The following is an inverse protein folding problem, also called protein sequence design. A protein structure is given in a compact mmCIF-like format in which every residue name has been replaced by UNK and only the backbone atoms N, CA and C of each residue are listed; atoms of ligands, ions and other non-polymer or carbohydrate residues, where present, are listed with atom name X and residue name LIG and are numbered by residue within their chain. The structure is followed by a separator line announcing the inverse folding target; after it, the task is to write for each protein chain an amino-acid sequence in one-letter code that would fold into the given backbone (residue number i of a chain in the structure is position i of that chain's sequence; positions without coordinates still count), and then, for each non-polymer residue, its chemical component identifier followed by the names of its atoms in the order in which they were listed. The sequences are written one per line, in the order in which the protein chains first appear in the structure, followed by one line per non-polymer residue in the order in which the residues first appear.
data_IF_956499087216
#
_entry.id   IF_956499087216
#
_cell.length_a   1.000
_cell.length_b   1.000
_cell.length_c   1.000
_cell.angle_alpha   90.00
_cell.angle_beta   90.00
_cell.angle_gamma   90.00
#
_symmetry.space_group_name_H-M   'P 1'
#
loop_
_entity.id
_entity.type
_entity.pdbx_description
1 polymer ?
#
# COMPACT_ATOMS: atom_id res chain seq x y z
N UNK A 1 23.02 -8.34 6.61
CA UNK A 1 22.11 -8.30 7.31
C UNK A 1 20.63 -8.49 6.69
N UNK A 2 19.69 -9.80 7.07
CA UNK A 2 18.18 -9.74 6.27
C UNK A 2 17.77 -8.91 7.17
N UNK A 3 16.97 -7.93 6.08
CA UNK A 3 15.75 -7.80 6.50
C UNK A 3 14.87 -7.89 7.64
N UNK A 4 14.41 -7.90 8.43
CA UNK A 4 13.74 -8.52 9.67
C UNK A 4 12.19 -8.29 9.16
N UNK A 5 11.93 -7.56 8.09
CA UNK A 5 10.56 -7.92 7.80
C UNK A 5 10.46 -9.23 6.24
N UNK A 6 11.56 -9.69 6.07
CA UNK A 6 11.44 -10.85 5.07
C UNK A 6 11.06 -11.76 5.90
N UNK A 7 11.17 -11.93 7.03
CA UNK A 7 10.46 -13.01 7.90
C UNK A 7 8.84 -13.31 7.66
N UNK A 8 8.23 -12.43 7.31
CA UNK A 8 6.96 -12.44 7.56
C UNK A 8 6.39 -13.02 5.82
N UNK A 9 7.35 -12.57 4.76
CA UNK A 9 7.37 -13.29 3.36
C UNK A 9 7.84 -15.09 3.16
N UNK A 10 9.07 -15.14 4.17
CA UNK A 10 10.12 -16.58 4.28
C UNK A 10 9.16 -17.39 5.08
N UNK A 11 8.56 -17.01 6.09
CA UNK A 11 8.12 -18.29 7.42
C UNK A 11 6.48 -17.87 7.57
N UNK A 12 5.96 -16.62 7.32
CA UNK A 12 4.50 -16.90 7.38
C UNK A 12 3.47 -16.62 6.51
N UNK A 13 4.49 -16.55 5.20
CA UNK A 13 3.59 -16.58 4.08
C UNK A 13 2.44 -15.01 4.32
N UNK A 14 2.82 -14.04 4.69
CA UNK A 14 2.00 -12.92 4.76
C UNK A 14 2.66 -11.80 4.28
N UNK A 15 2.01 -11.54 2.84
CA UNK A 15 2.70 -10.00 2.18
C UNK A 15 2.22 -9.06 2.84
N UNK A 16 1.32 -8.93 3.64
CA UNK A 16 0.34 -7.76 4.11
C UNK A 16 1.36 -7.50 5.36
N UNK A 17 1.88 -8.19 5.84
CA UNK A 17 2.66 -7.95 7.30
C UNK A 17 3.87 -8.07 6.77
N UNK A 18 4.60 -7.88 5.78
CA UNK A 18 5.83 -7.46 5.09
C UNK A 18 5.61 -6.45 4.74
N UNK A 19 4.55 -5.88 3.92
CA UNK A 19 4.65 -4.28 3.44
C UNK A 19 4.69 -3.59 4.71
N UNK A 20 3.38 -3.61 5.61
CA UNK A 20 3.13 -2.80 6.82
C UNK A 20 4.64 -2.34 7.33
N UNK A 21 5.62 -3.93 8.08
CA UNK A 21 6.75 -3.99 8.50
C UNK A 21 7.68 -2.82 7.47
N UNK A 22 7.58 -2.71 6.31
CA UNK A 22 8.99 -1.85 5.51
C UNK A 22 8.08 -0.91 5.61
N UNK A 23 6.81 -0.38 5.42
CA UNK A 23 6.38 0.85 5.75
C UNK A 23 6.84 1.52 7.03
N UNK A 24 6.57 0.91 7.94
CA UNK A 24 6.93 1.13 9.48
C UNK A 24 8.26 1.51 9.73
N UNK A 25 8.98 0.62 9.07
CA UNK A 25 10.82 0.90 8.83
C UNK A 25 11.15 1.85 8.79
N UNK A 26 10.55 2.11 7.25
CA UNK A 26 10.86 3.66 6.31
C UNK A 26 10.21 4.66 7.17
N UNK A 27 9.41 4.50 8.39
CA UNK A 27 8.68 5.67 8.97
C UNK A 27 7.58 6.43 8.41
N UNK A 28 7.12 5.28 7.76
CA UNK A 28 5.32 5.73 7.40
C UNK A 28 4.47 5.46 9.03
N UNK A 29 3.31 6.33 8.89
CA UNK A 29 2.17 6.02 9.57
C UNK A 29 1.33 5.20 9.15
N UNK A 30 1.41 3.99 9.85
CA UNK A 30 -0.15 3.61 9.43
C UNK A 30 -1.28 3.83 10.01
N UNK A 31 -2.58 4.11 9.27
CA UNK A 31 -3.63 4.17 9.59
C UNK A 31 -4.61 3.58 9.81
N UNK A 32 -5.02 2.23 9.07
CA UNK A 32 -5.71 1.41 8.80
C UNK A 32 -5.38 0.14 8.30
N UNK A 33 -5.63 -1.13 8.55
CA UNK A 33 -5.44 -2.51 7.87
C UNK A 33 -7.18 -2.92 7.96
N UNK A 34 -6.85 -3.52 6.79
CA UNK A 34 -7.48 -4.97 6.61
C UNK A 34 -9.15 -3.78 5.91
N UNK A 35 -9.42 -2.97 5.36
CA UNK A 35 -10.17 -2.34 5.30
C UNK A 35 -11.12 -2.70 3.08
N UNK A 36 -12.00 -2.22 3.22
CA UNK A 36 -12.77 -2.76 2.49
C UNK A 36 -12.49 -1.74 0.92
N UNK A 37 -11.12 -2.54 0.01
CA UNK A 37 -10.78 -2.39 -1.14
C UNK A 37 -9.55 -1.62 -1.17
N UNK A 38 -8.59 -2.11 -0.06
CA UNK A 38 -7.15 -1.88 0.10
C UNK A 38 -7.09 -2.44 1.28
N UNK A 39 -5.87 -2.93 1.42
CA UNK A 39 -5.30 -3.76 2.52
C UNK A 39 -4.45 -2.85 4.14
N UNK A 40 -3.79 -1.66 3.43
CA UNK A 40 -3.36 -0.94 4.29
C UNK A 40 -3.32 0.50 3.90
N UNK A 41 -3.66 1.54 5.07
CA UNK A 41 -3.94 2.48 5.03
C UNK A 41 -2.31 3.83 5.67
N UNK A 42 -1.88 4.37 4.73
CA UNK A 42 -0.37 5.22 5.37
C UNK A 42 -0.08 6.07 4.63
N UNK A 43 0.31 7.22 5.61
CA UNK A 43 1.44 8.08 4.80
C UNK A 43 2.48 8.50 5.67
N UNK A 44 3.64 9.07 4.60
CA UNK A 44 4.72 9.19 5.37
C UNK A 44 4.56 11.16 5.62
N UNK A 45 4.89 11.41 7.23
CA UNK A 45 4.58 12.60 8.00
C UNK A 45 4.97 14.08 7.06
N UNK A 46 6.03 13.59 6.32
CA UNK A 46 6.91 14.55 5.06
C UNK A 46 6.52 14.78 4.03
N UNK A 47 5.61 13.45 3.82
CA UNK A 47 4.97 13.29 2.04
C UNK A 47 3.74 13.82 1.60
N UNK A 48 3.90 13.54 0.55
CA UNK A 48 2.85 14.58 -0.22
C UNK A 48 1.27 13.93 -0.38
N UNK A 49 1.28 12.29 -0.28
CA UNK A 49 0.83 11.46 -0.51
C UNK A 49 0.09 10.29 0.39
N UNK A 50 -1.31 10.40 0.64
CA UNK A 50 -1.83 9.49 1.61
C UNK A 50 -2.51 8.76 0.41
N UNK A 51 -1.85 6.91 0.80
CA UNK A 51 -1.46 6.03 0.04
C UNK A 51 -2.76 4.78 0.84
N UNK A 52 -3.15 4.46 -0.32
CA UNK A 52 -4.43 3.77 0.04
C UNK A 52 -3.57 2.24 -0.69
N UNK A 53 -3.11 1.17 -0.14
CA UNK A 53 -2.45 0.30 -0.64
C UNK A 53 -2.99 -0.83 -0.58
N UNK A 54 -3.31 -1.43 -1.95
CA UNK A 54 -3.42 -3.13 -2.37
C UNK A 54 -2.38 -4.76 -1.97
N UNK A 55 -2.13 -5.06 -1.38
CA UNK A 55 -1.52 -5.75 -1.10
C UNK A 55 -1.77 -7.55 -1.81
N UNK A 56 -1.22 -8.21 -2.81
CA UNK A 56 -1.90 -9.41 -3.65
C UNK A 56 -0.83 -10.79 -3.19
N UNK A 57 -0.84 -11.20 -2.58
CA UNK A 57 -0.08 -12.94 -2.58
C UNK A 57 -0.63 -13.42 -4.23
N UNK A 58 0.77 -13.73 -5.26
CA UNK A 58 0.39 -14.76 -5.81
C UNK A 58 0.37 -14.02 -7.21
N UNK A 59 1.07 -14.68 -8.28
CA UNK A 59 1.16 -13.91 -9.38
C UNK A 59 -0.46 -13.96 -10.04
N UNK A 60 -1.07 -14.84 -9.77
CA UNK A 60 -2.70 -14.49 -10.52
C UNK A 60 -3.81 -13.61 -9.81
N UNK A 61 -3.09 -13.04 -8.63
CA UNK A 61 -4.34 -12.38 -8.25
C UNK A 61 -4.58 -11.27 -8.38
N UNK A 62 -5.68 -11.37 -8.90
CA UNK A 62 -6.82 -10.06 -9.60
C UNK A 62 -7.10 -8.91 -8.82
N UNK A 63 -7.03 -7.95 -8.56
CA UNK A 63 -8.39 -6.79 -8.00
C UNK A 63 -9.79 -7.38 -8.28
N UNK A 64 -10.42 -7.29 -7.23
CA UNK A 64 -11.84 -7.62 -7.22
C UNK A 64 -12.51 -6.51 -8.14
N UNK A 65 -13.37 -6.69 -8.82
CA UNK A 65 -14.55 -6.15 -9.50
C UNK A 65 -14.32 -4.56 -7.64
N UNK A 66 -14.74 -4.88 -7.02
CA UNK A 66 -14.85 -3.42 -6.01
C UNK A 66 -14.01 -2.84 -5.80
N UNK A 67 -12.22 -3.58 -5.55
CA UNK A 67 -10.72 -2.97 -5.38
C UNK A 67 -10.79 -2.08 -6.84
N UNK A 68 -11.15 -2.57 -7.82
CA UNK A 68 -10.87 -1.94 -9.26
C UNK A 68 -11.53 -0.78 -9.40
N UNK A 69 -13.19 -0.45 -8.66
CA UNK A 69 -13.86 0.73 -8.51
C UNK A 69 -13.87 1.29 -7.77
N UNK A 70 -12.68 0.96 -6.30
CA UNK A 70 -12.20 1.96 -5.10
C UNK A 70 -10.77 2.41 -5.57
N UNK A 71 -10.12 1.57 -7.01
CA UNK A 71 -8.40 2.28 -7.34
C UNK A 71 -9.40 3.55 -8.31
N UNK A 72 -10.49 3.05 -8.96
CA UNK A 72 -10.84 4.28 -10.14
C UNK A 72 -11.35 5.83 -9.24
N UNK A 73 -11.97 5.35 -8.17
CA UNK A 73 -12.43 6.65 -7.43
C UNK A 73 -11.22 7.40 -6.66
N UNK A 74 -10.22 6.90 -6.58
CA UNK A 74 -9.40 7.20 -5.93
C UNK A 74 -8.84 8.24 -6.93
N UNK A 75 -8.78 7.57 -8.16
CA UNK A 75 -7.55 8.25 -9.53
C UNK A 75 -8.65 9.39 -9.97
N UNK A 76 -10.02 9.51 -9.28
CA UNK A 76 -10.96 10.92 -9.68
C UNK A 76 -10.72 11.66 -8.93
N UNK A 77 -10.79 11.05 -7.33
CA UNK A 77 -10.30 12.62 -6.32
C UNK A 77 -9.42 12.90 -6.30
N UNK A 78 -8.38 12.47 -7.21
CA UNK A 78 -7.15 12.99 -6.98
C UNK A 78 -7.23 14.13 -8.77
N UNK A 79 -7.97 13.62 -9.70
CA UNK A 79 -7.71 14.44 -10.68
C UNK A 79 -9.19 15.81 -10.71
N UNK A 80 -10.08 15.49 -9.83
CA UNK A 80 -11.04 16.33 -8.97
C UNK A 80 -10.16 17.99 -8.02
N UNK A 81 -9.18 17.38 -7.66
CA UNK A 81 -8.13 18.08 -6.38
C UNK A 81 -8.66 18.07 -4.90
N UNK A 82 -9.66 16.32 -4.73
CA UNK A 82 -9.69 16.03 -3.44
C UNK A 82 -8.69 15.76 -2.74
N UNK A 83 -7.82 16.33 -1.69
CA UNK A 83 -7.11 16.17 -0.40
C UNK A 83 -7.95 15.53 0.61
N UNK A 84 -6.94 14.69 0.97
CA UNK A 84 -7.17 14.00 2.78
C UNK A 84 -6.51 14.80 3.69
N UNK A 85 -7.07 15.22 4.34
CA UNK A 85 -7.14 16.02 5.44
C UNK A 85 -6.24 15.43 6.90
N UNK A 86 -4.83 15.02 7.71
CA UNK A 86 -5.20 14.37 8.25
C UNK A 86 -5.23 15.06 9.66
N UNK A 87 -5.16 13.85 10.98
CA UNK A 87 -5.76 14.76 12.25
C UNK A 87 -4.91 15.68 12.50
N UNK A 88 -3.70 16.08 11.83
CA UNK A 88 -2.72 17.00 12.37
C UNK A 88 -3.17 18.61 11.06
N UNK A 89 -4.28 18.66 10.32
CA UNK A 89 -4.49 19.38 9.14
C UNK A 89 -3.54 19.39 8.30
N UNK A 90 -2.54 18.26 7.83
CA UNK A 90 -2.06 17.82 7.00
C UNK A 90 -2.72 17.72 5.42
N UNK A 91 -2.79 18.46 4.38
CA UNK A 91 -3.44 18.15 3.24
C UNK A 91 -2.86 17.04 2.32
N UNK A 92 -2.96 15.81 2.08
CA UNK A 92 -1.88 14.96 1.19
C UNK A 92 -3.33 14.24 0.02
N UNK A 93 -2.33 14.25 -1.19
CA UNK A 93 -2.98 13.78 -2.09
C UNK A 93 -3.35 12.03 -2.12
N UNK A 94 -4.44 11.75 -2.28
CA UNK A 94 -4.61 10.44 -2.19
C UNK A 94 -4.28 9.65 -3.47
N UNK A 95 -3.75 8.52 -2.95
CA UNK A 95 -2.94 7.62 -3.99
C UNK A 95 -3.45 6.25 -4.00
N UNK A 96 -3.58 5.51 -4.78
CA UNK A 96 -3.98 4.26 -4.96
C UNK A 96 -2.90 3.31 -5.29
N UNK A 97 -2.17 2.49 -4.84
CA UNK A 97 -0.79 1.60 -4.96
C UNK A 97 -1.05 -0.14 -4.98
N UNK A 98 -0.72 -0.77 -5.99
CA UNK A 98 -1.05 -2.01 -5.90
C UNK A 98 0.37 -2.60 -5.53
N UNK A 99 0.35 -3.29 -4.40
CA UNK A 99 1.57 -4.25 -4.40
C UNK A 99 1.51 -5.79 -4.58
N UNK A 100 1.92 -6.77 -5.72
CA UNK A 100 1.94 -7.74 -5.75
C UNK A 100 2.80 -8.44 -5.72
N UNK A 101 2.94 -9.66 -5.38
CA UNK A 101 3.90 -10.80 -5.24
C UNK A 101 3.69 -12.01 -6.07
N UNK A 102 4.91 -12.42 -6.68
CA UNK A 102 4.42 -13.79 -7.01
C UNK A 102 4.75 -14.88 -6.21
N UNK A 103 4.57 -16.60 -6.63
CA UNK A 103 4.63 -17.35 -5.56
C UNK A 103 6.21 -17.89 -5.06
N UNK A 104 7.17 -16.72 -5.32
CA UNK A 104 8.08 -17.01 -4.21
C UNK A 104 8.32 -15.51 -3.45
N UNK A 105 7.56 -15.15 -3.65
CA UNK A 105 7.27 -13.87 -2.78
C UNK A 105 7.85 -12.72 -3.38
N UNK A 106 8.23 -12.63 -4.79
CA UNK A 106 9.38 -11.48 -4.92
C UNK A 106 8.52 -10.55 -5.52
N UNK A 107 8.16 -9.31 -5.10
CA UNK A 107 7.55 -7.92 -5.74
C UNK A 107 7.58 -7.60 -7.41
N UNK A 108 6.56 -8.07 -7.98
CA UNK A 108 6.25 -7.79 -9.40
C UNK A 108 5.20 -6.74 -9.53
N UNK A 109 4.79 -5.87 -8.33
CA UNK A 109 4.13 -4.90 -8.37
C UNK A 109 4.22 -3.75 -9.58
N UNK A 110 3.07 -2.75 -9.52
CA UNK A 110 3.78 -1.03 -10.28
C UNK A 110 4.81 -0.74 -9.64
N UNK A 111 4.98 -0.11 -9.97
CA UNK A 111 6.43 1.24 -10.24
C UNK A 111 6.29 1.80 -8.44
N UNK A 112 5.01 2.43 -8.32
CA UNK A 112 4.53 3.12 -7.08
C UNK A 112 4.67 2.15 -5.81
N UNK A 113 4.75 1.01 -5.89
CA UNK A 113 4.99 -0.05 -4.53
C UNK A 113 6.37 -0.54 -4.85
N UNK A 114 7.09 -0.37 -5.77
CA UNK A 114 8.59 -0.62 -5.83
C UNK A 114 8.97 0.34 -5.37
N UNK A 115 8.28 1.59 -5.41
CA UNK A 115 9.22 2.87 -4.96
C UNK A 115 8.88 2.91 -3.32
N UNK A 116 7.65 2.15 -3.04
CA UNK A 116 7.53 2.64 -1.33
C UNK A 116 8.17 1.18 -0.62
N UNK A 117 8.35 0.13 -1.44
CA UNK A 117 9.30 -0.91 -0.83
C UNK A 117 10.45 -1.14 -0.36
N UNK A 118 11.23 -0.31 -1.82
CA UNK A 118 12.96 0.03 -2.02
C UNK A 118 13.35 0.85 -1.07
#
# INVERSE_FOLDING_TARGET
MHDPCESYLMKMHDCESYVECVLRSKGFKIIARDQHGYDIEAYYPSGMYYYFIEVKCGPGAKLSSYQRRFKLGVEIAREVGFNITTDKGLELIPKFVLCQFDHKYRLIADQSCKKLLR
#
